data_IF_618525801670
#
_entry.id   IF_618525801670
#
_cell.length_a   1.000
_cell.length_b   1.000
_cell.length_c   1.000
_cell.angle_alpha   90.00
_cell.angle_beta   90.00
_cell.angle_gamma   90.00
#
_symmetry.space_group_name_H-M   'P 1'
#
loop_
_entity.id
_entity.type
_entity.pdbx_description
1 polymer ?
#
# COMPACT_ATOMS: atom_id res chain seq x y z
N UNK A 1 -16.42 30.20 53.13
CA UNK A 1 -14.99 30.17 52.78
C UNK A 1 -14.67 28.92 52.33
N UNK A 2 -14.59 27.61 52.91
CA UNK A 2 -13.87 26.43 52.28
C UNK A 2 -14.66 26.13 51.06
N UNK A 3 -15.67 25.94 51.13
CA UNK A 3 -16.58 25.11 49.14
C UNK A 3 -15.84 26.25 48.27
N UNK A 4 -15.41 27.45 48.89
CA UNK A 4 -14.49 28.06 47.31
C UNK A 4 -13.43 27.45 46.81
N UNK A 5 -12.56 27.09 47.97
CA UNK A 5 -11.38 26.52 47.95
C UNK A 5 -11.28 24.70 47.50
N UNK A 6 -12.13 24.08 47.18
CA UNK A 6 -12.66 23.38 46.45
C UNK A 6 -12.45 22.89 45.13
N UNK A 7 -13.45 24.34 44.24
CA UNK A 7 -13.52 24.31 43.39
C UNK A 7 -12.25 25.02 42.98
N UNK A 8 -11.15 25.40 43.39
CA UNK A 8 -9.89 26.22 43.07
C UNK A 8 -9.21 25.23 42.84
N UNK A 9 -9.33 24.14 43.81
CA UNK A 9 -8.49 22.96 43.98
C UNK A 9 -8.02 22.16 42.36
N UNK A 10 -9.90 21.88 42.28
CA UNK A 10 -10.34 21.29 41.12
C UNK A 10 -9.77 21.94 39.82
N UNK A 11 -10.24 22.83 39.67
CA UNK A 11 -9.97 23.64 38.52
C UNK A 11 -8.43 23.66 37.64
N UNK A 12 -7.49 23.78 39.20
CA UNK A 12 -5.90 23.71 39.00
C UNK A 12 -5.45 22.27 38.86
N UNK A 13 -6.02 21.43 38.61
CA UNK A 13 -5.98 19.75 38.56
C UNK A 13 -6.14 19.62 36.80
N UNK A 14 -7.39 20.07 36.24
CA UNK A 14 -7.81 20.58 35.10
C UNK A 14 -6.43 21.13 34.17
N UNK A 15 -6.11 21.53 34.64
CA UNK A 15 -5.20 22.30 33.87
C UNK A 15 -3.72 21.62 33.07
N UNK A 16 -3.10 20.79 33.95
CA UNK A 16 -2.16 20.49 33.75
C UNK A 16 -1.80 18.84 32.79
N UNK A 17 -3.45 19.32 32.05
CA UNK A 17 -3.52 17.90 31.39
C UNK A 17 -3.03 17.93 29.52
N UNK A 18 -3.15 19.79 29.40
CA UNK A 18 -3.24 20.10 28.19
C UNK A 18 -1.25 19.87 27.33
N UNK A 19 -0.57 20.40 28.69
CA UNK A 19 0.99 20.36 28.05
C UNK A 19 1.40 19.27 27.66
N UNK A 20 0.97 17.61 28.10
CA UNK A 20 1.45 16.28 28.01
C UNK A 20 1.70 16.46 26.47
N UNK A 21 0.41 16.33 25.54
CA UNK A 21 0.06 15.87 24.30
C UNK A 21 1.29 16.40 23.07
N UNK A 22 1.51 18.06 23.32
CA UNK A 22 1.70 18.60 22.00
C UNK A 22 3.53 18.18 22.31
N UNK A 23 4.03 17.81 23.74
CA UNK A 23 5.26 17.62 23.23
C UNK A 23 5.90 16.04 22.58
N UNK A 24 4.83 15.04 22.09
CA UNK A 24 4.98 14.14 21.28
C UNK A 24 4.64 14.14 19.99
N UNK A 25 4.41 15.33 19.34
CA UNK A 25 4.32 15.52 17.96
C UNK A 25 4.53 16.17 17.21
N UNK A 26 5.26 16.15 16.55
CA UNK A 26 7.05 17.48 15.80
C UNK A 26 6.44 17.77 14.00
N UNK A 27 6.35 18.70 13.09
CA UNK A 27 6.14 18.55 12.36
C UNK A 27 7.78 18.79 11.25
N UNK A 28 7.71 18.01 10.30
CA UNK A 28 8.47 17.21 9.48
C UNK A 28 8.73 17.97 8.23
N UNK A 29 9.14 18.40 7.62
CA UNK A 29 9.65 18.84 5.88
C UNK A 29 10.29 17.96 6.03
N UNK A 30 9.83 17.47 4.91
CA UNK A 30 10.73 16.43 4.27
C UNK A 30 10.98 16.60 2.37
N UNK A 31 12.06 16.55 1.72
CA UNK A 31 12.04 17.57 0.54
C UNK A 31 13.24 16.59 -0.12
N UNK A 32 12.89 16.19 -1.58
CA UNK A 32 13.75 15.92 -2.05
C UNK A 32 14.16 16.26 -3.49
N UNK A 33 15.86 16.28 -3.59
CA UNK A 33 16.41 16.88 -4.55
C UNK A 33 16.44 16.00 -5.87
N UNK A 34 16.62 16.80 -7.24
CA UNK A 34 17.08 15.90 -8.06
C UNK A 34 15.96 14.75 -8.72
N UNK A 35 14.86 14.53 -8.08
CA UNK A 35 14.06 14.44 -8.69
C UNK A 35 12.08 14.72 -8.34
N UNK A 36 11.10 14.73 -9.43
CA UNK A 36 10.25 14.98 -9.37
C UNK A 36 8.78 13.37 -8.82
N UNK A 37 7.95 13.79 -8.39
CA UNK A 37 6.83 12.89 -8.27
C UNK A 37 7.27 11.94 -7.29
N UNK A 38 8.41 11.64 -6.55
CA UNK A 38 8.81 10.82 -5.72
C UNK A 38 7.86 10.04 -5.02
N UNK A 39 7.67 8.83 -4.84
CA UNK A 39 6.68 7.90 -3.77
C UNK A 39 7.37 7.55 -2.61
N UNK A 40 7.12 8.32 -1.31
CA UNK A 40 8.18 7.89 0.14
C UNK A 40 7.37 6.80 1.04
N UNK A 41 8.05 6.66 1.60
CA UNK A 41 7.20 5.31 2.87
C UNK A 41 8.49 5.74 4.12
N UNK A 42 7.66 6.07 4.89
CA UNK A 42 8.75 6.31 6.02
C UNK A 42 7.99 5.06 7.27
N UNK A 43 9.38 4.88 7.64
CA UNK A 43 8.46 3.22 8.93
C UNK A 43 9.26 3.39 9.91
N UNK A 44 8.94 2.94 11.10
CA UNK A 44 9.46 2.96 12.55
C UNK A 44 8.92 1.56 12.99
N UNK A 45 9.25 1.08 13.90
CA UNK A 45 8.91 -0.28 14.62
C UNK A 45 7.29 0.08 14.72
N UNK A 46 6.58 1.17 15.01
CA UNK A 46 4.98 0.76 15.45
C UNK A 46 4.36 1.54 14.26
N UNK A 47 5.13 2.57 13.46
CA UNK A 47 4.29 3.01 12.48
C UNK A 47 4.92 2.63 10.40
N UNK A 48 3.58 2.94 9.69
CA UNK A 48 4.35 2.87 8.19
C UNK A 48 3.33 3.81 7.74
N UNK A 49 3.89 4.93 6.69
CA UNK A 49 2.86 5.60 6.23
C UNK A 49 3.79 5.89 4.82
N UNK A 50 2.68 6.23 3.23
CA UNK A 50 3.13 6.88 2.64
C UNK A 50 2.90 8.37 2.34
N UNK A 51 4.03 8.97 1.66
CA UNK A 51 3.26 10.44 1.03
C UNK A 51 4.73 10.93 -0.46
N UNK A 52 3.98 11.81 -0.62
CA UNK A 52 4.17 12.51 -1.60
C UNK A 52 5.46 13.70 -1.42
N UNK A 53 6.61 14.08 -1.46
CA UNK A 53 7.53 15.34 -1.35
C UNK A 53 7.48 16.50 -1.66
N UNK A 54 7.19 17.44 -2.26
CA UNK A 54 7.66 18.37 -0.93
C UNK A 54 6.47 18.34 0.25
N UNK A 55 6.61 17.78 1.01
CA UNK A 55 5.23 17.79 2.67
C UNK A 55 5.70 18.08 3.92
N UNK A 56 5.31 18.96 4.33
CA UNK A 56 5.03 18.56 5.80
C UNK A 56 4.50 17.14 6.66
N UNK A 57 4.94 16.50 7.29
CA UNK A 57 4.73 15.12 8.10
C UNK A 57 4.06 15.46 9.99
N UNK A 58 3.15 15.53 10.66
CA UNK A 58 2.94 15.16 11.77
C UNK A 58 3.47 13.98 12.12
N UNK A 59 4.78 13.94 12.80
CA UNK A 59 5.43 12.32 13.11
C UNK A 59 5.08 13.07 14.73
N UNK A 60 5.00 11.42 15.41
CA UNK A 60 5.17 11.11 16.49
C UNK A 60 6.79 11.03 16.88
N UNK A 61 7.35 11.58 18.22
CA UNK A 61 8.96 11.50 18.47
C UNK A 61 8.74 9.67 18.76
N UNK A 62 9.77 8.99 18.41
CA UNK A 62 10.01 7.84 18.87
C UNK A 62 11.83 7.19 19.34
N UNK A 63 11.99 6.87 20.10
CA UNK A 63 13.79 6.35 20.07
C UNK A 63 14.15 5.34 18.94
N UNK A 64 13.29 5.12 18.38
CA UNK A 64 13.64 3.96 17.25
C UNK A 64 13.69 5.23 16.10
N UNK A 65 14.52 4.59 15.55
CA UNK A 65 15.15 5.31 14.14
C UNK A 65 14.08 4.99 12.95
N UNK A 66 13.70 6.34 12.41
CA UNK A 66 12.36 6.56 11.45
C UNK A 66 13.46 5.64 10.26
N UNK A 67 13.44 4.92 9.65
CA UNK A 67 13.77 4.06 7.73
C UNK A 67 13.24 4.97 6.85
N UNK A 68 13.45 5.63 6.22
CA UNK A 68 12.48 6.34 4.86
C UNK A 68 12.71 6.15 3.36
N UNK A 69 12.11 5.06 2.74
CA UNK A 69 12.27 4.90 1.64
C UNK A 69 11.11 5.13 0.33
N UNK A 70 12.59 5.77 -0.65
CA UNK A 70 12.33 6.76 -1.20
C UNK A 70 12.28 6.04 -2.99
N UNK A 71 11.21 6.04 -3.96
CA UNK A 71 11.08 5.80 -5.39
C UNK A 71 10.68 6.85 -5.98
N UNK A 72 11.68 7.31 -7.08
CA UNK A 72 11.80 7.94 -8.05
C UNK A 72 11.64 7.42 -9.28
N UNK A 73 11.08 8.01 -10.44
CA UNK A 73 11.13 8.03 -11.59
C UNK A 73 12.43 7.41 -11.94
N UNK A 74 12.16 6.28 -13.55
CA UNK A 74 13.57 5.39 -13.51
C UNK A 74 14.08 4.84 -12.63
N UNK A 75 13.30 4.28 -11.87
CA UNK A 75 14.07 3.27 -10.54
C UNK A 75 14.97 3.36 -10.15
N UNK A 76 15.18 4.19 -9.61
CA UNK A 76 15.97 5.36 -8.30
C UNK A 76 15.24 5.26 -7.37
N UNK A 77 15.93 4.28 -6.17
CA UNK A 77 15.47 4.15 -5.11
C UNK A 77 16.60 4.49 -4.18
N UNK A 78 16.16 5.13 -2.95
CA UNK A 78 16.94 5.43 -1.91
C UNK A 78 16.27 5.44 -0.76
N UNK A 79 17.14 4.79 0.61
CA UNK A 79 17.28 4.67 1.75
C UNK A 79 17.78 5.70 2.39
N UNK A 80 17.01 6.32 3.40
CA UNK A 80 18.19 6.88 4.46
C UNK A 80 17.25 6.83 6.33
N UNK A 81 18.19 6.57 6.83
CA UNK A 81 17.83 5.84 7.99
C UNK A 81 18.42 7.51 8.70
N UNK A 82 16.90 7.92 9.55
CA UNK A 82 16.97 8.98 10.22
C UNK A 82 17.24 8.74 11.48
N UNK A 83 18.45 8.84 12.72
CA UNK A 83 18.38 8.95 14.17
C UNK A 83 17.57 9.78 15.14
N UNK A 84 17.06 9.40 15.62
CA UNK A 84 16.68 11.09 17.06
C UNK A 84 17.68 11.28 17.64
N UNK A 85 17.84 12.60 17.56
CA UNK A 85 18.60 13.06 18.33
C UNK A 85 17.87 13.66 19.57
N UNK A 86 19.05 13.49 21.11
CA UNK A 86 18.38 14.27 22.20
C UNK A 86 19.28 15.37 22.74
N UNK A 87 18.65 16.30 22.43
CA UNK A 87 19.39 17.61 22.31
C UNK A 87 20.17 17.98 23.75
N UNK A 88 20.96 18.71 23.81
CA UNK A 88 21.73 18.63 24.96
C UNK A 88 21.56 19.48 26.09
N UNK A 89 20.42 20.26 25.70
CA UNK A 89 19.86 20.97 27.10
C UNK A 89 18.72 20.17 27.80
N UNK A 90 18.50 19.04 26.94
CA UNK A 90 17.67 17.61 27.81
C UNK A 90 18.44 17.15 29.03
N UNK A 91 19.93 16.91 28.65
CA UNK A 91 21.01 16.35 29.43
C UNK A 91 20.99 17.09 30.68
N UNK A 92 21.03 18.93 30.89
CA UNK A 92 21.40 19.67 31.59
C UNK A 92 20.13 19.66 32.58
N UNK A 93 19.09 19.97 32.29
CA UNK A 93 17.53 19.29 32.75
C UNK A 93 17.67 18.06 33.40
N UNK A 94 18.50 17.42 33.16
CA UNK A 94 18.39 16.01 33.57
C UNK A 94 18.97 15.93 34.75
N UNK A 95 20.84 16.58 35.04
CA UNK A 95 21.63 17.25 36.10
C UNK A 95 20.62 17.75 37.19
N UNK A 96 19.83 18.59 37.19
CA UNK A 96 19.52 19.49 38.00
C UNK A 96 17.91 18.85 38.61
N UNK A 97 17.25 18.31 38.00
CA UNK A 97 15.56 17.95 38.44
C UNK A 97 15.56 16.77 39.10
N UNK A 98 16.62 15.65 39.37
CA UNK A 98 16.52 14.57 40.06
C UNK A 98 15.82 13.92 39.76
N UNK A 99 14.70 13.99 39.37
CA UNK A 99 13.02 12.95 39.49
C UNK A 99 12.58 13.09 38.04
N UNK A 100 12.79 14.28 37.16
CA UNK A 100 11.82 14.44 36.42
C UNK A 100 12.16 13.73 35.12
N UNK A 101 13.35 12.68 35.44
CA UNK A 101 14.21 12.77 34.23
C UNK A 101 13.51 10.84 33.76
N UNK A 102 12.91 10.09 34.74
CA UNK A 102 12.25 8.86 34.19
C UNK A 102 11.09 9.25 33.82
N UNK A 103 10.31 10.49 34.12
CA UNK A 103 9.68 10.63 33.57
C UNK A 103 9.26 11.32 32.10
N UNK A 104 10.62 11.90 31.46
CA UNK A 104 10.33 12.17 30.50
C UNK A 104 11.32 11.23 29.45
N UNK A 105 12.23 9.98 30.12
CA UNK A 105 12.52 9.40 28.86
C UNK A 105 11.14 8.22 28.76
N UNK A 106 10.13 7.83 29.84
CA UNK A 106 9.13 6.99 29.58
C UNK A 106 8.23 7.66 28.67
N UNK A 107 8.27 9.34 28.28
CA UNK A 107 7.20 10.10 27.64
C UNK A 107 7.71 10.07 26.09
N UNK A 108 8.69 9.28 25.76
CA UNK A 108 9.84 9.79 24.54
C UNK A 108 9.82 11.46 24.30
N UNK A 109 9.54 12.51 25.12
CA UNK A 109 9.72 13.19 24.90
C UNK A 109 11.30 14.31 24.06
N UNK A 110 11.96 13.48 24.83
CA UNK A 110 13.89 13.57 24.32
C UNK A 110 13.87 13.20 23.25
N UNK A 111 13.41 12.49 22.41
CA UNK A 111 13.60 12.24 21.21
C UNK A 111 13.24 13.15 19.88
N UNK A 112 14.03 14.44 19.61
CA UNK A 112 13.83 14.98 18.52
C UNK A 112 14.35 14.30 17.17
N UNK A 113 13.59 14.72 15.85
CA UNK A 113 13.46 14.66 14.55
C UNK A 113 14.21 15.98 13.66
N UNK A 114 14.70 15.72 12.85
CA UNK A 114 15.33 17.61 12.11
C UNK A 114 14.24 17.75 11.53
N UNK A 115 13.78 18.79 11.66
CA UNK A 115 12.87 19.86 10.86
C UNK A 115 12.38 19.71 10.08
N UNK A 116 14.05 19.23 9.15
CA UNK A 116 14.18 19.18 7.64
C UNK A 116 15.04 18.12 7.39
N UNK A 117 14.71 17.55 6.54
CA UNK A 117 15.10 16.09 6.00
C UNK A 117 15.07 16.14 4.49
N UNK A 118 16.33 16.27 4.17
CA UNK A 118 16.41 16.33 2.19
C UNK A 118 17.28 14.72 1.91
N UNK A 119 16.44 14.42 0.99
CA UNK A 119 16.72 13.21 0.63
C UNK A 119 17.31 13.66 -1.23
N UNK A 120 18.43 13.88 -1.00
CA UNK A 120 19.10 14.06 -3.04
C UNK A 120 19.38 12.53 -3.63
N UNK A 121 18.54 13.02 -4.60
CA UNK A 121 19.11 12.03 -5.91
C UNK A 121 20.06 12.21 -7.17
N UNK A 122 20.67 13.43 -6.78
CA UNK A 122 21.86 14.12 -7.52
C UNK A 122 22.72 12.72 -7.69
N UNK A 123 22.92 12.80 -8.79
CA UNK A 123 24.56 11.77 -9.33
C UNK A 123 23.75 10.11 -9.59
N UNK A 124 22.04 9.99 -8.95
CA UNK A 124 21.90 8.35 -9.63
C UNK A 124 21.41 8.02 -10.33
N UNK A 125 21.79 7.43 -11.21
CA UNK A 125 21.44 6.65 -12.48
C UNK A 125 20.87 6.13 -12.63
N UNK A 126 19.78 6.10 -13.65
CA UNK A 126 18.47 5.10 -13.44
C UNK A 126 18.57 3.84 -13.68
N UNK A 127 18.05 3.24 -13.11
CA UNK A 127 18.11 1.58 -13.16
C UNK A 127 17.42 0.82 -13.91
N UNK A 128 17.53 -0.24 -15.02
CA UNK A 128 16.36 -0.96 -15.72
C UNK A 128 16.31 -1.78 -14.64
N UNK A 129 15.15 -2.04 -13.65
CA UNK A 129 14.65 -3.34 -13.19
C UNK A 129 14.53 -4.59 -14.67
N UNK A 130 15.17 -5.56 -14.09
CA UNK A 130 14.68 -6.53 -15.16
C UNK A 130 13.30 -6.97 -15.14
N UNK A 131 12.40 -7.02 -16.62
CA UNK A 131 11.49 -7.76 -16.67
C UNK A 131 10.53 -8.35 -15.48
N UNK A 132 9.64 -8.18 -15.02
CA UNK A 132 9.01 -9.10 -14.37
C UNK A 132 9.00 -10.62 -14.85
N UNK A 133 8.94 -11.92 -13.98
CA UNK A 133 9.49 -13.17 -14.66
C UNK A 133 8.55 -13.40 -15.58
N UNK A 134 6.83 -13.15 -15.50
CA UNK A 134 6.13 -13.79 -16.54
C UNK A 134 6.11 -12.87 -17.90
N UNK A 135 7.17 -12.01 -17.78
CA UNK A 135 7.41 -11.31 -19.28
C UNK A 135 8.35 -12.71 -20.07
N UNK A 136 9.09 -13.23 -19.43
CA UNK A 136 10.26 -14.35 -20.03
C UNK A 136 9.25 -15.57 -20.61
N UNK A 137 7.95 -15.94 -19.68
CA UNK A 137 7.05 -17.11 -20.47
C UNK A 137 6.72 -16.43 -21.55
N UNK A 138 6.25 -14.72 -21.60
CA UNK A 138 5.35 -14.59 -23.13
C UNK A 138 6.77 -14.50 -24.16
N UNK A 139 7.93 -14.52 -23.82
CA UNK A 139 8.96 -14.45 -24.70
C UNK A 139 9.41 -15.96 -25.31
N UNK A 140 9.05 -16.84 -24.35
CA UNK A 140 9.21 -18.12 -24.22
C UNK A 140 7.94 -18.78 -25.46
N UNK A 141 6.83 -17.92 -25.07
CA UNK A 141 5.36 -18.46 -25.68
C UNK A 141 4.86 -17.66 -26.33
N UNK A 142 5.55 -16.99 -27.59
CA UNK A 142 4.79 -15.84 -28.66
C UNK A 142 3.54 -16.43 -28.69
N UNK A 143 3.20 -17.46 -28.99
CA UNK A 143 1.67 -17.62 -29.19
C UNK A 143 0.20 -16.98 -28.10
N UNK A 144 1.20 -16.81 -26.92
CA UNK A 144 0.26 -16.41 -26.03
C UNK A 144 0.36 -14.63 -26.16
N UNK A 145 1.44 -14.17 -26.88
CA UNK A 145 1.85 -13.04 -26.69
C UNK A 145 0.37 -12.08 -27.70
N UNK A 146 -0.69 -11.53 -27.38
CA UNK A 146 -2.17 -11.08 -28.08
C UNK A 146 -3.09 -12.27 -27.66
N UNK A 147 -3.10 -13.13 -26.95
CA UNK A 147 -4.60 -13.53 -26.72
C UNK A 147 -5.48 -12.65 -25.78
N UNK A 148 -4.30 -11.52 -24.70
CA UNK A 148 -4.74 -11.14 -23.86
C UNK A 148 -5.66 -9.54 -24.04
N UNK A 149 -5.53 -9.11 -25.22
CA UNK A 149 -6.31 -7.88 -26.03
C UNK A 149 -7.92 -8.12 -26.11
N UNK A 150 -8.60 -8.90 -24.96
CA UNK A 150 -10.11 -8.96 -24.72
C UNK A 150 -10.56 -7.86 -23.87
N UNK A 151 -10.21 -6.62 -25.43
CA UNK A 151 -11.08 -5.17 -25.12
C UNK A 151 -12.73 -5.47 -24.75
N UNK A 152 -13.34 -4.63 -23.97
CA UNK A 152 -15.04 -5.32 -23.49
C UNK A 152 -15.15 -5.10 -25.40
N UNK A 153 -16.08 -5.85 -25.59
CA UNK A 153 -16.75 -5.36 -27.05
C UNK A 153 -16.05 -6.51 -28.38
N UNK A 154 -14.65 -7.12 -28.61
CA UNK A 154 -14.51 -7.85 -29.12
C UNK A 154 -13.64 -9.48 -28.67
N UNK A 155 -14.26 -10.33 -28.79
CA UNK A 155 -13.18 -11.64 -29.02
C UNK A 155 -12.71 -11.91 -30.07
N UNK A 156 -11.40 -11.34 -30.32
CA UNK A 156 -10.42 -11.76 -31.32
C UNK A 156 -9.77 -12.59 -30.86
N UNK A 157 -9.99 -14.04 -31.70
CA UNK A 157 -9.35 -15.64 -31.51
C UNK A 157 -8.53 -14.82 -32.55
N UNK A 158 -7.21 -15.45 -31.63
CA UNK A 158 -5.43 -15.33 -33.03
C UNK A 158 -5.87 -16.02 -34.73
N UNK A 159 -7.17 -16.85 -34.52
CA UNK A 159 -7.75 -17.79 -35.84
C UNK A 159 -7.87 -16.23 -36.85
N UNK A 160 -8.41 -15.39 -36.16
CA UNK A 160 -8.98 -14.01 -36.71
C UNK A 160 -7.72 -12.84 -37.38
N UNK A 161 -6.60 -13.23 -37.10
CA UNK A 161 -5.36 -12.19 -37.11
C UNK A 161 -5.19 -12.21 -38.78
N UNK A 162 -5.59 -11.42 -38.89
CA UNK A 162 -5.56 -11.05 -40.71
C UNK A 162 -7.15 -10.66 -41.75
N UNK A 163 -7.95 -11.31 -40.79
CA UNK A 163 -8.98 -10.68 -41.55
C UNK A 163 -9.64 -9.34 -41.14
N UNK A 164 -9.96 -8.79 -42.14
CA UNK A 164 -10.34 -7.44 -41.79
C UNK A 164 -11.70 -7.45 -41.93
N UNK A 165 -11.79 -6.86 -39.99
CA UNK A 165 -13.66 -7.10 -39.94
C UNK A 165 -14.42 -5.90 -40.57
N UNK A 166 -15.09 -6.05 -41.23
CA UNK A 166 -16.47 -5.61 -41.84
C UNK A 166 -16.74 -4.82 -40.62
N UNK A 167 -16.62 -3.34 -40.70
CA UNK A 167 -16.98 -2.25 -39.51
C UNK A 167 -18.74 -2.66 -39.10
N UNK A 168 -18.62 -2.52 -37.81
CA UNK A 168 -20.20 -2.45 -37.51
C UNK A 168 -20.55 -1.33 -37.66
N UNK A 169 -21.41 -1.57 -38.84
CA UNK A 169 -22.62 -0.48 -38.93
C UNK A 169 -23.94 -0.12 -37.99
N UNK A 170 -23.91 0.95 -37.43
CA UNK A 170 -24.84 1.25 -36.10
C UNK A 170 -26.48 0.96 -37.06
N UNK A 171 -27.18 -0.14 -36.53
CA UNK A 171 -28.21 -0.68 -36.79
C UNK A 171 -29.49 0.64 -37.21
N UNK A 172 -29.02 2.36 -37.03
CA UNK A 172 -29.96 3.12 -36.74
C UNK A 172 -29.58 3.46 -38.60
N UNK A 173 -29.44 3.08 -39.21
CA UNK A 173 -29.16 2.78 -40.82
C UNK A 173 -30.44 1.97 -41.66
N UNK A 174 -30.55 1.30 -40.90
CA UNK A 174 -31.49 0.00 -41.73
C UNK A 174 -32.50 0.21 -41.89
N UNK A 175 -33.39 1.15 -41.24
CA UNK A 175 -35.02 1.18 -40.99
C UNK A 175 -35.27 2.70 -42.26
N UNK A 176 -34.42 3.03 -43.05
CA UNK A 176 -34.80 3.87 -43.75
C UNK A 176 -35.35 4.00 -45.44
N UNK A 177 -35.65 2.85 -45.33
CA UNK A 177 -36.17 2.36 -46.86
C UNK A 177 -37.02 0.92 -46.94
N UNK A 178 -37.82 0.58 -46.53
CA UNK A 178 -38.90 -0.61 -46.71
C UNK A 178 -39.88 -0.68 -46.35
N UNK A 179 -40.79 0.20 -46.28
CA UNK A 179 -42.18 0.25 -46.01
C UNK A 179 -43.41 0.68 -46.57
N UNK A 180 -43.54 0.02 -47.71
CA UNK A 180 -44.73 0.57 -48.69
C UNK A 180 -45.82 -0.72 -48.84
N UNK A 181 -46.44 -0.76 -48.66
CA UNK A 181 -47.50 -1.89 -49.16
C UNK A 181 -47.84 -3.16 -47.43
N UNK A 182 -48.71 -2.56 -46.89
CA UNK A 182 -50.28 -3.07 -47.48
C UNK A 182 -50.98 -2.79 -46.15
N UNK A 183 -52.05 -1.87 -46.00
CA UNK A 183 -52.92 -1.98 -45.00
C UNK A 183 -54.12 -3.12 -45.63
N UNK A 184 -53.93 -3.97 -44.76
CA UNK A 184 -54.93 -5.27 -44.85
C UNK A 184 -55.77 -5.84 -43.87
N UNK A 185 -56.95 -5.53 -43.97
CA UNK A 185 -57.83 -5.92 -42.32
C UNK A 185 -57.88 -7.33 -41.65
N UNK A 186 -58.24 -7.53 -40.72
CA UNK A 186 -58.94 -8.69 -39.74
C UNK A 186 -58.24 -9.67 -38.89
N UNK A 187 -58.46 -9.35 -37.51
CA UNK A 187 -57.91 -10.12 -36.52
C UNK A 187 -58.76 -11.56 -37.05
N UNK A 188 -58.35 -12.90 -36.32
CA UNK A 188 -59.05 -13.51 -35.62
C UNK A 188 -58.18 -13.81 -34.09
N UNK A 189 -58.78 -14.50 -33.20
CA UNK A 189 -58.05 -14.65 -31.86
C UNK A 189 -56.74 -16.00 -31.71
N UNK A 190 -55.74 -15.41 -31.09
CA UNK A 190 -55.28 -16.31 -30.51
C UNK A 190 -54.93 -18.14 -31.02
N UNK A 191 -53.84 -18.46 -31.12
CA UNK A 191 -53.37 -19.36 -30.78
C UNK A 191 -51.60 -19.24 -30.13
N UNK A 192 -51.47 -20.41 -29.14
CA UNK A 192 -50.36 -20.39 -28.24
C UNK A 192 -49.29 -21.14 -29.10
N UNK A 193 -48.29 -20.66 -29.86
CA UNK A 193 -47.59 -21.84 -30.49
C UNK A 193 -45.58 -20.68 -29.63
N UNK A 194 -45.70 -22.18 -28.58
CA UNK A 194 -44.06 -22.09 -28.09
C UNK A 194 -43.29 -22.36 -28.95
N UNK A 195 -42.47 -21.51 -29.07
CA UNK A 195 -41.25 -22.11 -30.47
C UNK A 195 -40.14 -22.65 -29.26
N UNK A 196 -39.57 -23.87 -29.72
CA UNK A 196 -38.89 -23.96 -29.30
C UNK A 196 -37.50 -23.72 -28.51
N UNK A 197 -37.18 -23.56 -27.03
CA UNK A 197 -36.35 -23.27 -26.50
C UNK A 197 -34.99 -24.26 -26.80
N UNK A 198 -34.05 -23.96 -27.73
CA UNK A 198 -32.88 -25.27 -28.11
C UNK A 198 -31.79 -24.81 -26.97
N UNK A 199 -31.81 -25.91 -26.43
CA UNK A 199 -31.35 -26.20 -25.02
C UNK A 199 -29.84 -26.88 -25.41
N UNK A 200 -29.20 -25.28 -25.17
CA UNK A 200 -27.82 -25.35 -25.50
C UNK A 200 -26.78 -26.78 -24.16
N UNK A 201 -27.17 -27.79 -24.78
CA UNK A 201 -26.27 -28.71 -23.79
C UNK A 201 -24.83 -28.33 -23.61
N UNK A 202 -24.27 -27.69 -22.28
CA UNK A 202 -22.93 -27.46 -22.07
C UNK A 202 -22.43 -29.28 -21.78
N UNK A 203 -20.93 -29.18 -22.61
CA UNK A 203 -20.72 -30.35 -22.48
C UNK A 203 -20.44 -30.78 -21.18
N UNK A 204 -20.05 -32.21 -21.08
CA UNK A 204 -20.10 -32.72 -19.49
C UNK A 204 -18.97 -32.42 -18.89
N UNK A 205 -18.85 -31.56 -17.75
CA UNK A 205 -18.29 -31.15 -16.37
C UNK A 205 -17.27 -32.70 -16.03
N UNK A 206 -15.97 -32.97 -16.27
CA UNK A 206 -15.36 -33.93 -15.35
C UNK A 206 -16.01 -34.08 -14.12
N UNK A 207 -16.49 -35.05 -13.68
CA UNK A 207 -16.95 -34.76 -12.37
C UNK A 207 -15.82 -35.69 -11.38
N UNK A 208 -14.32 -35.09 -11.44
CA UNK A 208 -13.33 -35.75 -10.82
C UNK A 208 -12.73 -34.67 -9.86
N UNK A 209 -13.82 -33.48 -9.43
CA UNK A 209 -13.56 -32.97 -8.40
C UNK A 209 -13.82 -33.62 -7.17
N UNK A 210 -12.67 -33.96 -6.43
CA UNK A 210 -12.92 -35.16 -5.25
C UNK A 210 -12.92 -33.57 -4.13
N UNK A 211 -13.90 -32.86 -3.81
CA UNK A 211 -14.20 -32.35 -2.96
C UNK A 211 -13.38 -32.28 -1.54
N UNK A 212 -11.99 -31.52 -1.73
CA UNK A 212 -11.18 -31.08 -0.72
C UNK A 212 -11.85 -29.95 -0.05
N UNK A 213 -11.91 -30.96 1.40
CA UNK A 213 -12.47 -30.12 2.23
C UNK A 213 -11.95 -28.48 2.39
N UNK A 214 -12.70 -27.49 2.77
CA UNK A 214 -12.18 -26.67 3.69
C UNK A 214 -10.95 -27.00 4.40
N UNK A 215 -10.89 -27.63 5.38
CA UNK A 215 -9.47 -28.32 5.94
C UNK A 215 -8.50 -28.70 5.29
N UNK A 216 -8.66 -29.40 4.13
CA UNK A 216 -7.70 -29.87 3.29
C UNK A 216 -6.72 -28.67 3.00
N UNK A 217 -7.45 -27.46 2.46
CA UNK A 217 -6.75 -26.26 1.54
C UNK A 217 -5.87 -25.41 2.81
N UNK A 218 -6.35 -25.71 3.69
CA UNK A 218 -5.84 -24.75 5.01
C UNK A 218 -4.36 -25.66 5.36
N UNK A 219 -4.41 -27.07 5.11
CA UNK A 219 -3.68 -28.01 5.67
C UNK A 219 -2.26 -27.61 4.62
N UNK A 220 -2.61 -27.30 3.51
CA UNK A 220 -1.69 -27.85 2.01
C UNK A 220 -0.68 -26.07 2.62
N UNK A 221 -1.30 -24.81 2.46
CA UNK A 221 -0.84 -24.15 2.76
C UNK A 221 0.82 -23.57 3.45
N UNK A 222 1.51 -23.67 2.97
CA UNK A 222 3.10 -24.00 3.87
C UNK A 222 2.80 -23.11 4.69
N UNK A 223 3.74 -23.58 5.94
CA UNK A 223 3.45 -22.67 7.07
C UNK A 223 4.54 -22.22 7.54
N UNK A 224 5.30 -22.25 6.40
CA UNK A 224 6.37 -21.49 6.77
C UNK A 224 6.41 -19.87 5.92
N UNK A 225 5.40 -20.00 4.85
CA UNK A 225 4.84 -18.50 4.50
C UNK A 225 4.04 -17.48 5.36
N UNK A 226 3.62 -17.83 6.06
CA UNK A 226 2.69 -17.04 7.38
C UNK A 226 3.34 -17.81 9.13
N UNK A 227 4.53 -16.91 8.73
CA UNK A 227 5.47 -17.00 9.65
C UNK A 227 4.42 -16.85 11.25
N UNK A 228 4.05 -17.63 12.10
CA UNK A 228 3.93 -17.55 13.26
C UNK A 228 5.02 -16.46 14.06
N UNK A 229 4.65 -15.64 14.55
CA UNK A 229 5.40 -15.02 15.88
C UNK A 229 5.96 -15.94 16.69
N UNK A 230 7.22 -16.60 16.22
CA UNK A 230 7.35 -17.73 17.57
C UNK A 230 8.74 -16.79 17.65
N UNK A 231 8.50 -16.07 19.31
CA UNK A 231 9.34 -15.42 20.30
C UNK A 231 11.04 -16.03 20.18
N UNK A 232 11.90 -15.26 19.56
CA UNK A 232 13.21 -15.90 19.67
C UNK A 232 13.68 -16.06 21.18
N UNK A 233 13.61 -17.05 21.23
CA UNK A 233 14.73 -17.16 22.59
C UNK A 233 15.89 -16.61 22.77
N UNK A 234 15.83 -15.99 23.62
CA UNK A 234 17.38 -14.75 24.02
C UNK A 234 18.03 -16.16 24.75
N UNK A 235 18.85 -16.31 23.71
CA UNK A 235 20.27 -16.97 24.37
C UNK A 235 21.26 -16.01 24.31
N UNK A 236 21.76 -15.33 25.05
CA UNK A 236 22.75 -14.29 24.90
C UNK A 236 23.88 -15.26 25.53
N UNK A 237 25.18 -15.24 24.56
CA UNK A 237 26.31 -15.72 25.08
C UNK A 237 26.74 -14.10 25.07
N UNK A 238 27.82 -14.12 25.73
CA UNK A 238 28.78 -12.90 26.35
C UNK A 238 29.84 -12.56 25.13
N UNK A 239 29.59 -11.09 24.76
CA UNK A 239 30.17 -10.59 23.85
C UNK A 239 31.45 -10.00 24.78
N UNK A 240 32.56 -10.57 24.89
CA UNK A 240 33.80 -10.09 24.99
C UNK A 240 34.30 -8.90 24.71
N UNK A 241 34.52 -7.54 25.01
CA UNK A 241 35.07 -6.24 24.36
C UNK A 241 36.42 -6.29 24.83
N UNK A 242 37.13 -6.98 24.09
CA UNK A 242 38.65 -6.31 24.13
C UNK A 242 38.84 -5.23 22.96
N UNK A 243 39.30 -4.02 23.87
CA UNK A 243 39.46 -2.68 23.04
C UNK A 243 40.45 -2.41 22.16
N UNK A 244 40.86 -2.00 21.24
CA UNK A 244 42.15 -1.84 20.56
C UNK A 244 42.79 -0.53 21.30
N UNK A 245 43.99 -0.56 22.22
CA UNK A 245 44.96 0.46 22.65
C UNK A 245 45.46 0.96 21.16
N UNK A 246 45.24 2.01 20.83
CA UNK A 246 46.13 2.93 19.85
C UNK A 246 47.02 3.83 20.77
N UNK A 247 48.56 3.57 20.02
CA UNK A 247 49.57 4.94 20.40
C UNK A 247 49.38 6.10 19.42
#
# INVERSE_FOLDING_TARGET
MIRQLRYAAVAFLLASCSTLVDGQIQDVTIETQGAKNTLCYMQNRDFSFRFYPPQTLKVTKSPDPYTIRCLAPGNREKTVVVEPKTPDSTFFNISNAGTGVAVDHLSAAMYELPDKIVISFEGMQPQSYPQPPYNEFFDDHPELKGVEEFRPGQPALMRDGGTTVPGLTKREDLDAGSGTGLLGADAPAAEKSAAPVTEVVAPPVPSNSKSMSADSLTKSMNPHIFGGFSTPAAIGAPVDMTAPSQQ
#
